data_IF_969380157181
#
_entry.id   IF_969380157181
#
_cell.length_a   1.000
_cell.length_b   1.000
_cell.length_c   1.000
_cell.angle_alpha   90.00
_cell.angle_beta   90.00
_cell.angle_gamma   90.00
#
_symmetry.space_group_name_H-M   'P 1'
#
loop_
_entity.id
_entity.type
_entity.pdbx_description
1 polymer ?
#
# COMPACT_ATOMS: atom_id res chain seq x y z
N UNK A 1 8.42 45.11 -43.17
CA UNK A 1 9.35 44.46 -44.24
C UNK A 1 9.55 43.13 -43.83
N UNK A 2 9.15 42.18 -42.26
CA UNK A 2 9.02 41.40 -41.43
C UNK A 2 7.73 40.23 -41.91
N UNK A 3 6.90 40.99 -41.86
CA UNK A 3 5.26 40.87 -42.13
C UNK A 3 5.08 40.27 -43.48
N UNK A 4 5.71 41.76 -44.16
CA UNK A 4 5.43 41.82 -46.17
C UNK A 4 6.15 40.37 -46.28
N UNK A 5 7.54 39.71 -46.02
CA UNK A 5 7.81 38.27 -46.66
C UNK A 5 7.04 37.38 -46.20
N UNK A 6 7.08 37.07 -44.88
CA UNK A 6 6.02 36.11 -44.72
C UNK A 6 4.57 35.99 -45.21
N UNK A 7 3.69 37.03 -45.96
CA UNK A 7 2.63 37.31 -46.47
C UNK A 7 2.91 36.69 -47.67
N UNK A 8 4.07 37.06 -48.23
CA UNK A 8 4.17 37.01 -50.04
C UNK A 8 4.90 35.50 -49.97
N UNK A 9 5.53 34.19 -48.71
CA UNK A 9 6.12 33.62 -49.06
C UNK A 9 4.21 32.61 -48.57
N UNK A 10 3.30 33.17 -48.01
CA UNK A 10 2.25 32.22 -48.15
C UNK A 10 1.66 32.72 -48.52
N UNK A 11 0.89 33.48 -49.74
CA UNK A 11 0.48 33.49 -50.69
C UNK A 11 1.34 32.71 -51.87
N UNK A 12 2.46 33.06 -52.38
CA UNK A 12 2.87 32.07 -52.83
C UNK A 12 2.80 30.35 -53.13
N UNK A 13 2.88 30.41 -51.36
CA UNK A 13 2.81 29.29 -51.30
C UNK A 13 1.14 28.44 -51.45
N UNK A 14 0.55 29.19 -50.95
CA UNK A 14 -1.30 28.95 -51.42
C UNK A 14 -1.68 29.32 -53.02
N UNK A 15 -0.96 29.86 -54.07
CA UNK A 15 -1.20 30.11 -55.41
C UNK A 15 -0.42 28.97 -56.33
N UNK A 16 0.66 28.66 -55.82
CA UNK A 16 1.75 27.50 -56.71
C UNK A 16 1.54 26.03 -55.87
N UNK A 17 1.72 25.83 -55.19
CA UNK A 17 1.21 24.56 -54.19
C UNK A 17 -0.25 24.25 -53.96
N UNK A 18 -0.56 24.83 -52.94
CA UNK A 18 -1.96 24.58 -52.27
C UNK A 18 -2.90 24.49 -53.01
N UNK A 19 -3.52 25.65 -53.97
CA UNK A 19 -4.67 25.90 -54.86
C UNK A 19 -4.28 24.57 -56.20
N UNK A 20 -3.46 24.12 -56.44
CA UNK A 20 -3.17 23.43 -57.51
C UNK A 20 -3.61 21.57 -57.13
N UNK A 21 -2.94 21.72 -55.51
CA UNK A 21 -3.04 20.24 -54.74
C UNK A 21 -4.86 20.01 -54.69
N UNK A 22 -5.12 21.44 -54.35
CA UNK A 22 -6.41 21.30 -53.78
C UNK A 22 -7.86 21.00 -55.24
N UNK A 23 -7.51 21.48 -55.93
CA UNK A 23 -7.87 21.50 -57.90
C UNK A 23 -8.16 19.64 -58.22
N UNK A 24 -6.70 19.49 -57.89
CA UNK A 24 -6.43 17.79 -58.05
C UNK A 24 -7.15 16.97 -57.13
N UNK A 25 -7.26 17.54 -56.10
CA UNK A 25 -7.77 16.37 -55.57
C UNK A 25 -9.58 16.45 -55.44
N UNK A 26 -9.99 17.49 -55.53
CA UNK A 26 -11.67 17.70 -56.14
C UNK A 26 -11.72 17.16 -57.39
N UNK A 27 -10.90 17.09 -58.22
CA UNK A 27 -11.03 16.57 -59.55
C UNK A 27 -11.09 14.97 -59.66
N UNK A 28 -10.12 14.50 -58.71
CA UNK A 28 -10.01 12.88 -58.70
C UNK A 28 -10.91 12.73 -57.12
N UNK A 29 -11.61 13.00 -57.05
CA UNK A 29 -12.04 13.11 -55.46
C UNK A 29 -13.15 11.23 -54.94
N UNK A 30 -12.48 10.64 -56.09
CA UNK A 30 -12.99 9.25 -55.98
C UNK A 30 -11.91 8.44 -55.38
N UNK A 31 -10.01 8.96 -55.78
CA UNK A 31 -8.73 8.40 -55.41
C UNK A 31 -8.83 8.82 -54.35
N UNK A 32 -9.14 10.57 -53.88
CA UNK A 32 -8.81 11.11 -52.39
C UNK A 32 -10.12 10.36 -51.70
N UNK A 33 -10.93 9.63 -51.88
CA UNK A 33 -11.97 9.13 -50.86
C UNK A 33 -11.13 7.99 -50.85
N UNK A 34 -11.08 7.10 -51.71
CA UNK A 34 -10.13 5.59 -51.53
C UNK A 34 -8.63 6.03 -50.56
N UNK A 35 -8.13 6.88 -50.36
CA UNK A 35 -7.07 7.08 -50.33
C UNK A 35 -6.99 7.12 -48.87
N UNK A 36 -8.32 7.95 -48.95
CA UNK A 36 -8.77 8.49 -47.06
C UNK A 36 -9.40 6.96 -46.24
N UNK A 37 -9.69 6.31 -46.85
CA UNK A 37 -10.40 5.25 -46.33
C UNK A 37 -9.42 4.06 -46.23
N UNK A 38 -8.69 3.68 -47.41
CA UNK A 38 -7.34 2.94 -47.21
C UNK A 38 -6.27 3.47 -45.68
N UNK A 39 -5.79 4.85 -45.89
CA UNK A 39 -4.97 5.62 -44.74
C UNK A 39 -5.90 4.83 -42.87
N UNK A 40 -7.09 5.32 -43.25
CA UNK A 40 -8.14 4.65 -41.98
C UNK A 40 -7.77 3.07 -41.63
N UNK A 41 -8.21 2.38 -42.18
CA UNK A 41 -8.26 1.49 -42.43
C UNK A 41 -6.43 0.72 -41.81
N UNK A 42 -5.53 1.34 -42.43
CA UNK A 42 -4.33 1.17 -42.25
C UNK A 42 -4.02 1.42 -40.82
N UNK A 43 -4.73 2.59 -40.60
CA UNK A 43 -4.44 3.16 -39.15
C UNK A 43 -5.11 2.26 -37.88
N UNK A 44 -6.22 1.50 -38.30
CA UNK A 44 -7.03 0.86 -37.36
C UNK A 44 -6.35 -0.97 -37.05
N UNK A 45 -5.45 -1.01 -38.78
CA UNK A 45 -5.03 -2.21 -38.83
C UNK A 45 -3.81 -2.28 -38.03
N UNK A 46 -2.47 -1.01 -37.64
CA UNK A 46 -1.51 -0.62 -36.79
C UNK A 46 -2.27 -0.53 -35.33
N UNK A 47 -3.16 -0.46 -35.00
CA UNK A 47 -3.75 -0.77 -33.50
C UNK A 47 -4.36 -1.72 -33.29
N UNK A 48 -5.03 -2.44 -33.99
CA UNK A 48 -5.61 -3.39 -33.78
C UNK A 48 -4.46 -4.73 -33.75
N UNK A 49 -3.41 -4.36 -34.88
CA UNK A 49 -2.16 -5.34 -34.87
C UNK A 49 -0.98 -5.15 -33.75
N UNK A 50 -1.26 -4.87 -32.62
CA UNK A 50 -0.69 -4.96 -31.45
C UNK A 50 0.83 -4.12 -31.78
N UNK A 51 0.84 -3.35 -32.59
CA UNK A 51 2.30 -2.35 -32.90
C UNK A 51 2.48 -1.18 -31.90
N UNK A 52 1.42 -0.37 -31.78
CA UNK A 52 1.30 0.41 -31.17
C UNK A 52 0.17 0.00 -30.01
N UNK A 53 1.04 0.23 -28.46
CA UNK A 53 0.59 0.01 -27.08
C UNK A 53 -0.28 1.10 -27.03
N UNK A 54 -1.95 0.72 -26.45
CA UNK A 54 -2.59 1.80 -26.23
C UNK A 54 -2.77 1.88 -24.85
N UNK A 55 -1.92 2.61 -24.15
CA UNK A 55 -2.22 3.02 -23.05
C UNK A 55 -3.18 3.80 -22.42
N UNK A 56 -4.18 3.81 -21.94
CA UNK A 56 -5.24 4.63 -21.39
C UNK A 56 -4.94 5.44 -20.55
N UNK A 57 -4.28 5.54 -19.84
CA UNK A 57 -3.91 5.98 -18.81
C UNK A 57 -2.19 6.15 -18.76
N UNK A 58 -1.24 6.74 -19.30
CA UNK A 58 -0.18 7.00 -19.16
C UNK A 58 0.22 7.15 -17.44
N UNK A 59 1.24 6.00 -16.90
CA UNK A 59 1.09 6.54 -15.46
C UNK A 59 2.08 7.94 -15.44
N UNK A 60 1.58 9.11 -14.75
CA UNK A 60 2.61 9.98 -14.89
C UNK A 60 3.40 9.90 -13.41
N UNK A 61 4.82 10.01 -14.15
CA UNK A 61 6.05 9.99 -12.59
C UNK A 61 5.60 11.05 -11.87
N UNK A 62 5.64 11.33 -11.05
CA UNK A 62 5.73 12.12 -9.48
C UNK A 62 7.28 12.27 -9.35
N UNK A 63 7.60 13.48 -8.73
CA UNK A 63 8.69 13.77 -7.97
C UNK A 63 8.78 13.55 -7.02
N UNK A 64 8.60 12.03 -6.91
CA UNK A 64 8.24 11.43 -5.18
C UNK A 64 8.21 9.47 -5.82
N UNK A 65 9.79 9.30 -5.04
CA UNK A 65 9.60 7.79 -4.58
C UNK A 65 9.52 7.33 -3.51
N UNK A 66 8.17 6.61 -2.73
CA UNK A 66 7.33 5.81 -1.46
C UNK A 66 8.16 4.55 -1.84
N UNK A 67 8.52 4.25 -0.67
CA UNK A 67 8.48 2.41 0.14
C UNK A 67 7.66 2.52 0.96
N UNK A 68 6.52 1.31 0.97
CA UNK A 68 6.00 1.16 1.81
C UNK A 68 5.98 -0.09 2.36
N UNK A 69 6.08 -0.89 3.22
CA UNK A 69 6.61 -1.52 4.48
C UNK A 69 5.18 -1.82 5.16
N UNK A 70 5.02 -3.12 5.28
CA UNK A 70 3.67 -3.80 6.34
C UNK A 70 4.17 -5.21 6.62
N UNK A 71 4.08 -5.00 7.96
CA UNK A 71 4.40 -6.49 8.58
C UNK A 71 3.02 -7.16 9.28
N UNK A 72 3.06 -8.08 9.46
CA UNK A 72 1.52 -8.82 9.89
C UNK A 72 1.19 -7.56 10.96
N UNK A 73 -0.03 -7.53 10.98
CA UNK A 73 -1.08 -6.76 12.40
C UNK A 73 -0.37 -7.49 13.51
N UNK A 74 -0.33 -6.15 14.79
CA UNK A 74 0.15 -6.76 15.90
C UNK A 74 1.72 -6.97 15.95
N UNK A 75 2.52 -6.49 15.08
CA UNK A 75 3.61 -6.24 14.65
C UNK A 75 4.23 -5.28 15.91
N UNK A 76 5.32 -5.15 16.90
CA UNK A 76 5.96 -4.04 17.49
C UNK A 76 6.44 -3.11 16.41
N UNK A 77 6.66 -1.83 17.26
CA UNK A 77 6.98 -0.77 16.26
C UNK A 77 8.36 -0.58 16.38
N UNK A 78 9.29 -1.72 16.99
CA UNK A 78 10.57 -1.52 16.92
C UNK A 78 10.89 -2.20 15.10
N UNK A 79 9.92 -3.00 15.18
CA UNK A 79 9.97 -4.07 13.62
C UNK A 79 9.72 -2.41 12.10
N UNK A 80 8.95 -1.77 12.85
CA UNK A 80 8.82 -1.11 11.65
C UNK A 80 9.89 0.02 12.05
N UNK A 81 10.54 0.75 12.76
CA UNK A 81 11.61 1.41 13.08
C UNK A 81 13.09 0.93 12.30
N UNK A 82 13.51 -0.61 12.24
CA UNK A 82 13.87 -1.00 12.11
C UNK A 82 13.94 -1.25 10.53
N UNK A 83 12.79 -1.49 10.19
CA UNK A 83 12.87 -1.46 8.44
C UNK A 83 13.02 -0.29 7.90
N UNK A 84 12.75 0.76 8.61
CA UNK A 84 12.54 2.65 8.33
C UNK A 84 14.72 2.76 8.03
N UNK A 85 15.08 2.07 8.83
CA UNK A 85 16.10 2.54 9.53
C UNK A 85 17.02 1.17 8.15
N UNK A 86 16.70 0.29 7.09
CA UNK A 86 17.15 -0.32 6.36
C UNK A 86 16.82 0.53 4.91
N UNK A 87 15.41 0.97 4.92
CA UNK A 87 15.55 1.96 3.68
C UNK A 87 16.21 2.94 3.24
N UNK A 88 16.52 3.94 5.02
CA UNK A 88 17.57 4.62 5.01
C UNK A 88 18.77 4.33 4.07
N UNK A 89 19.51 3.31 4.94
CA UNK A 89 20.82 2.96 4.84
C UNK A 89 20.81 2.77 2.84
N UNK A 90 19.96 2.12 2.59
CA UNK A 90 20.14 1.85 0.68
C UNK A 90 19.64 2.89 0.09
N UNK A 91 18.52 4.07 0.70
CA UNK A 91 18.64 5.65 0.07
C UNK A 91 19.56 6.38 0.30
N UNK A 92 20.43 6.25 1.26
CA UNK A 92 22.04 6.73 1.38
C UNK A 92 22.91 5.83 0.24
N UNK A 93 22.91 4.55 0.10
CA UNK A 93 24.00 3.96 -0.91
C UNK A 93 23.18 4.15 -2.40
N UNK A 94 22.38 4.45 -2.64
CA UNK A 94 21.37 4.80 -3.97
C UNK A 94 21.79 6.82 -4.07
N UNK A 95 21.85 7.52 -3.20
CA UNK A 95 22.68 8.84 -3.04
C UNK A 95 23.41 8.59 -3.87
N UNK A 96 24.27 8.45 -3.09
CA UNK A 96 25.83 8.04 -3.69
C UNK A 96 26.07 7.19 -4.90
N UNK A 97 25.71 6.20 -5.12
CA UNK A 97 25.62 6.14 -6.83
C UNK A 97 25.33 6.93 -7.78
N UNK A 98 24.18 7.99 -7.43
CA UNK A 98 23.48 8.67 -8.15
C UNK A 98 24.76 10.03 -8.13
N UNK A 99 24.97 10.43 -7.21
CA UNK A 99 25.71 11.70 -7.12
C UNK A 99 27.63 11.24 -7.80
N UNK A 100 27.73 10.36 -7.92
CA UNK A 100 29.15 9.78 -8.76
C UNK A 100 28.60 9.57 -10.08
N UNK A 101 27.25 9.25 -10.37
CA UNK A 101 26.74 8.95 -11.94
C UNK A 101 26.57 10.56 -12.63
N UNK A 102 26.02 11.29 -11.76
CA UNK A 102 25.84 12.74 -12.27
C UNK A 102 25.99 13.57 -11.30
N UNK A 103 27.85 13.91 -11.69
CA UNK A 103 28.07 14.64 -10.78
C UNK A 103 27.56 16.57 -11.05
N UNK A 104 27.41 17.19 -9.36
CA UNK A 104 26.64 18.26 -9.76
C UNK A 104 25.28 18.17 -9.43
N UNK A 105 24.45 17.28 -9.82
CA UNK A 105 23.14 17.35 -10.26
C UNK A 105 21.95 16.80 -8.84
N UNK A 106 21.93 17.67 -8.33
CA UNK A 106 20.56 17.75 -7.13
C UNK A 106 19.46 16.53 -7.29
N UNK A 107 19.43 15.09 -6.98
CA UNK A 107 18.47 14.30 -7.77
C UNK A 107 17.53 13.79 -6.33
N UNK A 108 18.12 14.11 -5.05
CA UNK A 108 17.20 13.66 -3.94
C UNK A 108 16.76 15.47 -3.42
N UNK A 109 15.70 15.88 -2.98
CA UNK A 109 15.27 17.32 -2.24
C UNK A 109 15.30 16.92 -1.41
N UNK A 110 14.03 16.00 -0.67
CA UNK A 110 13.72 16.02 0.63
C UNK A 110 13.61 14.69 1.13
N UNK A 111 13.76 14.08 2.28
CA UNK A 111 12.96 12.83 2.74
C UNK A 111 12.24 12.38 4.08
N UNK A 112 11.16 12.07 4.14
CA UNK A 112 10.06 11.52 4.95
C UNK A 112 10.31 9.98 5.38
N UNK A 113 10.78 10.09 6.52
CA UNK A 113 10.81 8.72 7.34
C UNK A 113 9.66 8.52 7.98
N UNK A 114 9.03 7.12 8.30
CA UNK A 114 7.74 7.41 9.25
C UNK A 114 7.49 5.86 9.80
N UNK A 115 7.19 5.67 11.12
CA UNK A 115 7.05 4.48 11.10
C UNK A 115 6.12 4.19 12.43
N UNK A 116 4.84 3.63 11.96
CA UNK A 116 3.99 3.28 12.80
C UNK A 116 2.71 4.04 11.96
N UNK A 117 3.12 4.74 10.53
CA UNK A 117 2.00 5.47 9.68
C UNK A 117 2.51 5.27 8.39
N UNK A 118 1.72 5.12 7.58
CA UNK A 118 2.21 5.66 5.68
C UNK A 118 1.02 7.01 5.38
N UNK A 119 1.60 8.09 5.89
CA UNK A 119 0.87 9.28 5.57
C UNK A 119 1.10 9.49 3.83
N UNK A 120 2.26 9.73 3.29
CA UNK A 120 1.83 9.43 1.52
C UNK A 120 1.08 8.62 0.69
N UNK A 121 1.11 7.47 1.32
CA UNK A 121 0.13 6.01 0.82
C UNK A 121 -1.02 6.73 1.26
N UNK A 122 -1.92 7.07 2.31
CA UNK A 122 -2.94 8.11 2.37
C UNK A 122 -3.15 8.99 1.78
N UNK A 123 -2.71 9.84 1.52
CA UNK A 123 -3.01 10.97 0.52
C UNK A 123 -3.31 10.12 -0.97
N UNK A 124 -2.20 9.94 -1.17
CA UNK A 124 -2.51 9.14 -2.49
C UNK A 124 -3.89 8.63 -2.45
N UNK A 125 -4.56 7.83 -1.99
CA UNK A 125 -5.75 6.71 -1.90
C UNK A 125 -6.89 8.08 -1.44
N UNK A 126 -6.62 9.19 -0.68
CA UNK A 126 -7.77 9.55 -0.24
C UNK A 126 -7.71 10.78 -2.02
N UNK A 127 -6.87 10.81 -2.88
CA UNK A 127 -7.27 11.75 -4.09
C UNK A 127 -7.57 10.41 -5.19
N UNK A 128 -7.67 9.08 -4.66
CA UNK A 128 -8.19 8.33 -6.09
C UNK A 128 -9.83 8.14 -6.43
N UNK A 129 -10.34 8.87 -5.54
CA UNK A 129 -11.74 8.92 -5.88
C UNK A 129 -12.71 8.26 -4.64
N UNK A 130 -14.07 8.13 -5.43
CA UNK A 130 -15.30 7.29 -4.47
C UNK A 130 -15.10 5.48 -4.59
N UNK A 131 -13.86 5.05 -4.89
CA UNK A 131 -13.60 3.80 -4.98
C UNK A 131 -12.09 3.24 -4.09
N UNK A 132 -11.26 4.19 -4.12
CA UNK A 132 -10.17 4.06 -3.42
C UNK A 132 -10.16 2.95 -2.20
N UNK A 133 -9.66 2.32 -2.01
CA UNK A 133 -9.99 1.38 -0.54
C UNK A 133 -9.03 2.24 0.23
N UNK A 134 -9.32 3.18 1.10
CA UNK A 134 -8.96 4.03 2.07
C UNK A 134 -8.88 2.87 3.40
N UNK A 135 -8.59 1.81 2.93
CA UNK A 135 -7.91 0.75 4.38
C UNK A 135 -6.37 1.29 4.88
N UNK A 136 -5.67 2.53 4.91
CA UNK A 136 -4.83 3.25 5.61
C UNK A 136 -5.02 3.30 7.07
N UNK A 137 -4.94 2.27 7.75
CA UNK A 137 -4.90 2.54 9.41
C UNK A 137 -3.36 2.86 9.92
N UNK A 138 -3.29 3.56 10.82
CA UNK A 138 -2.19 3.79 11.72
C UNK A 138 -2.04 2.64 12.26
N UNK A 139 -0.60 2.32 12.30
CA UNK A 139 -0.74 0.51 12.96
C UNK A 139 0.78 0.81 13.41
N UNK A 140 1.34 0.03 14.29
CA UNK A 140 2.97 -0.44 14.71
C UNK A 140 3.19 -1.45 13.68
N UNK A 141 2.78 -1.60 13.08
CA UNK A 141 3.27 -3.30 11.66
C UNK A 141 3.60 -2.21 10.47
N UNK A 142 3.31 -0.70 10.47
CA UNK A 142 3.19 -0.15 9.24
C UNK A 142 4.38 1.01 8.96
N UNK A 143 5.47 0.72 7.96
CA UNK A 143 6.46 1.54 7.92
C UNK A 143 6.06 2.53 6.43
N UNK A 144 6.83 3.38 6.30
CA UNK A 144 6.73 4.45 5.05
C UNK A 144 8.39 4.88 4.96
N UNK A 145 9.02 4.97 3.83
CA UNK A 145 9.48 6.22 3.56
C UNK A 145 9.83 6.71 1.69
N UNK A 146 9.89 7.90 1.98
CA UNK A 146 9.41 8.28 0.88
C UNK A 146 10.82 9.36 0.47
N UNK A 147 11.18 9.88 -1.00
CA UNK A 147 12.26 10.53 -1.53
C UNK A 147 11.78 11.44 -2.35
N UNK A 148 11.79 12.26 -1.91
CA UNK A 148 11.43 13.75 -3.06
C UNK A 148 12.41 14.08 -3.79
N UNK A 149 12.13 14.07 -5.53
CA UNK A 149 13.45 13.93 -6.11
C UNK A 149 13.05 15.69 -6.79
N UNK A 150 14.03 16.12 -7.10
CA UNK A 150 14.02 17.00 -7.89
C UNK A 150 12.85 16.90 -9.46
N UNK A 151 12.20 18.18 -10.00
CA UNK A 151 11.35 17.94 -10.74
C UNK A 151 12.19 16.62 -12.21
N UNK A 152 11.14 16.21 -12.50
CA UNK A 152 11.34 15.48 -13.46
C UNK A 152 12.00 16.21 -14.99
N UNK A 153 11.68 17.28 -15.11
CA UNK A 153 12.32 18.27 -16.50
C UNK A 153 13.52 18.20 -16.47
N UNK A 154 14.34 18.40 -14.93
CA UNK A 154 15.60 18.50 -15.03
C UNK A 154 16.70 17.68 -14.33
N UNK A 155 16.01 16.66 -14.18
CA UNK A 155 16.17 15.26 -13.52
C UNK A 155 16.77 14.75 -14.79
N UNK A 156 18.26 13.91 -15.04
CA UNK A 156 18.74 13.22 -15.65
C UNK A 156 18.41 12.33 -15.84
N UNK A 157 17.51 11.26 -14.77
CA UNK A 157 16.94 9.81 -14.47
C UNK A 157 15.91 9.72 -14.10
N UNK A 158 14.92 9.23 -14.88
CA UNK A 158 13.51 9.32 -14.33
C UNK A 158 13.03 8.33 -12.93
N UNK A 159 11.94 8.71 -12.48
CA UNK A 159 11.59 8.28 -10.59
C UNK A 159 11.16 6.36 -10.68
N UNK A 160 10.90 6.08 -11.99
CA UNK A 160 10.92 4.43 -11.80
C UNK A 160 12.55 3.44 -11.79
N UNK A 161 13.34 4.33 -12.45
CA UNK A 161 14.56 3.67 -12.73
C UNK A 161 15.45 3.75 -11.32
N UNK A 162 14.71 5.21 -10.56
CA UNK A 162 15.82 5.05 -9.19
C UNK A 162 14.73 4.47 -8.47
N UNK A 163 13.18 4.08 -8.52
CA UNK A 163 12.72 3.11 -7.71
C UNK A 163 13.46 1.38 -7.63
N UNK A 164 13.57 1.50 -8.64
CA UNK A 164 14.17 -0.22 -9.51
C UNK A 164 15.48 -0.18 -8.92
N UNK A 165 16.11 1.12 -8.94
CA UNK A 165 17.80 0.97 -8.66
C UNK A 165 17.75 0.64 -6.86
N UNK A 166 16.63 1.58 -6.47
CA UNK A 166 16.32 1.80 -4.78
C UNK A 166 15.89 0.25 -4.29
N UNK A 167 14.93 -0.55 -4.88
CA UNK A 167 14.69 -1.79 -4.53
C UNK A 167 15.83 -2.78 -4.75
N UNK A 168 16.65 -2.79 -5.97
CA UNK A 168 18.10 -3.44 -5.82
C UNK A 168 19.09 -3.31 -4.45
N UNK A 169 19.14 -2.22 -3.96
CA UNK A 169 19.98 -1.81 -3.00
C UNK A 169 19.29 -2.45 -1.97
N UNK A 170 18.35 -2.00 -1.93
CA UNK A 170 17.12 -2.44 -0.40
C UNK A 170 17.39 -4.09 -0.20
N UNK A 171 18.38 -4.62 1.18
CA UNK A 171 18.48 -5.51 1.94
C UNK A 171 16.98 -6.05 2.23
N UNK A 172 16.86 -7.66 2.18
CA UNK A 172 15.58 -8.09 2.42
C UNK A 172 15.18 -7.91 4.11
N UNK A 173 13.96 -7.50 3.93
CA UNK A 173 13.37 -6.59 5.39
C UNK A 173 12.59 -8.27 5.89
N UNK A 174 13.43 -8.92 6.96
CA UNK A 174 12.59 -10.14 7.48
C UNK A 174 11.34 -10.23 8.17
N UNK A 175 10.31 -10.69 7.71
CA UNK A 175 9.00 -10.49 8.62
C UNK A 175 7.74 -9.70 7.88
N UNK A 176 8.63 -8.88 6.85
CA UNK A 176 7.86 -7.67 6.64
C UNK A 176 6.81 -8.72 5.14
N UNK A 177 5.40 -8.52 5.43
CA UNK A 177 4.20 -9.10 4.81
C UNK A 177 4.33 -8.53 3.03
N UNK A 178 4.66 -7.36 3.11
CA UNK A 178 4.68 -6.68 2.12
C UNK A 178 5.30 -5.20 1.93
N UNK A 179 6.74 -4.82 0.99
CA UNK A 179 7.22 -4.00 0.62
C UNK A 179 7.23 -3.76 -0.78
N UNK A 180 6.57 -2.31 -0.84
CA UNK A 180 6.30 -2.39 -2.47
C UNK A 180 7.05 -0.65 -2.27
N UNK A 181 7.56 -0.59 -3.76
CA UNK A 181 8.03 1.02 -4.36
C UNK A 181 6.99 1.40 -5.44
N UNK A 182 6.72 2.79 -4.88
CA UNK A 182 5.67 3.64 -5.87
C UNK A 182 6.78 5.15 -6.62
N UNK A 183 6.18 5.15 -7.49
CA UNK A 183 6.70 6.57 -8.38
C UNK A 183 5.17 7.08 -8.89
N UNK A 184 3.89 6.73 -8.25
CA UNK A 184 3.05 7.23 -9.20
C UNK A 184 2.19 7.60 -8.12
N UNK A 185 1.70 9.56 -8.06
CA UNK A 185 1.04 10.38 -7.75
C UNK A 185 -0.74 9.82 -7.82
N UNK A 186 -0.63 9.17 -9.04
CA UNK A 186 -2.11 8.32 -8.82
C UNK A 186 -2.31 7.61 -9.80
N UNK A 187 -2.54 6.33 -8.86
CA UNK A 187 -2.87 5.00 -9.28
C UNK A 187 -4.13 4.70 -9.72
N UNK A 188 -4.13 4.36 -11.03
CA UNK A 188 -5.61 4.36 -11.61
C UNK A 188 -5.62 2.81 -11.18
N UNK A 189 -5.23 2.10 -10.17
CA UNK A 189 -5.00 0.73 -9.21
C UNK A 189 -4.23 -0.64 -9.98
N UNK A 190 -4.08 -1.02 -9.44
CA UNK A 190 -3.40 -2.44 -9.51
C UNK A 190 -3.43 -2.73 -11.15
N UNK A 191 -1.93 -3.08 -11.99
CA UNK A 191 -2.69 -3.32 -13.20
C UNK A 191 -3.32 -5.08 -13.19
N UNK A 192 -2.80 -5.69 -12.80
CA UNK A 192 -3.84 -6.62 -12.39
C UNK A 192 -4.63 -7.31 -11.23
N UNK A 193 -6.07 -6.70 -11.07
CA UNK A 193 -6.81 -6.97 -9.73
C UNK A 193 -8.03 -8.65 -10.15
N UNK A 194 -7.77 -9.20 -9.27
CA UNK A 194 -8.69 -10.56 -9.63
C UNK A 194 -9.40 -10.43 -7.95
N UNK A 195 -10.83 -10.50 -8.21
CA UNK A 195 -11.84 -10.40 -7.11
C UNK A 195 -12.31 -11.64 -7.43
N UNK A 196 -11.90 -12.64 -5.95
CA UNK A 196 -12.39 -14.09 -5.73
C UNK A 196 -13.15 -13.79 -5.00
N UNK A 197 -14.25 -14.33 -4.78
CA UNK A 197 -15.74 -14.32 -3.96
C UNK A 197 -15.76 -16.09 -3.59
N UNK A 198 -16.15 -15.85 -2.15
CA UNK A 198 -16.96 -17.34 -2.11
C UNK A 198 -17.45 -17.42 -0.77
N UNK A 199 -18.37 -18.70 -0.05
CA UNK A 199 -18.82 -18.80 1.24
C UNK A 199 -17.69 -19.15 2.33
N UNK A 200 -16.86 -20.18 1.40
CA UNK A 200 -15.86 -21.37 2.49
C UNK A 200 -14.43 -19.77 2.27
N UNK A 201 -13.85 -19.70 3.71
CA UNK A 201 -12.88 -18.95 4.07
C UNK A 201 -11.35 -19.92 3.35
N UNK A 202 -11.35 -21.75 3.80
CA UNK A 202 -10.60 -22.09 2.83
C UNK A 202 -10.48 -22.26 1.43
N UNK A 203 -11.25 -22.68 0.76
CA UNK A 203 -11.23 -22.27 -0.74
C UNK A 203 -10.71 -21.01 -1.40
N UNK A 204 -11.42 -20.11 -0.48
CA UNK A 204 -10.61 -18.49 -0.94
C UNK A 204 -9.18 -18.66 -0.77
N UNK A 205 -8.80 -18.91 0.19
CA UNK A 205 -7.12 -18.93 0.69
C UNK A 205 -6.49 -20.03 -0.30
N UNK A 206 -6.89 -21.24 -0.85
CA UNK A 206 -6.11 -21.97 -1.83
C UNK A 206 -6.40 -21.25 -3.28
N UNK A 207 -7.87 -20.75 -3.41
CA UNK A 207 -7.61 -20.22 -4.51
C UNK A 207 -6.25 -19.40 -4.89
N UNK A 208 -6.36 -18.08 -3.70
CA UNK A 208 -5.81 -17.18 -3.69
C UNK A 208 -4.61 -17.32 -3.85
N UNK A 209 -3.88 -18.23 -3.23
CA UNK A 209 -2.51 -18.99 -2.95
C UNK A 209 -1.86 -19.72 -4.53
N UNK A 210 -3.18 -20.52 -5.43
CA UNK A 210 -3.10 -20.85 -6.67
C UNK A 210 -2.53 -19.69 -7.74
N UNK A 211 -3.63 -18.77 -7.06
CA UNK A 211 -3.23 -17.12 -7.99
C UNK A 211 -2.24 -16.67 -8.07
N UNK A 212 -1.84 -16.45 -6.95
CA UNK A 212 -0.33 -16.09 -6.18
C UNK A 212 0.58 -16.40 -7.22
N UNK A 213 0.51 -18.03 -7.23
CA UNK A 213 2.08 -18.80 -7.70
C UNK A 213 1.53 -18.64 -9.31
N UNK A 214 0.85 -18.83 -9.84
CA UNK A 214 0.68 -18.57 -11.48
C UNK A 214 0.96 -17.41 -11.94
N UNK A 215 0.88 -16.59 -11.07
CA UNK A 215 0.99 -14.41 -11.45
C UNK A 215 3.14 -14.98 -11.32
N UNK A 216 3.08 -15.73 -9.84
CA UNK A 216 4.68 -15.21 -10.09
C UNK A 216 5.54 -15.94 -11.58
N UNK A 217 4.84 -17.11 -12.00
CA UNK A 217 5.31 -17.70 -12.86
C UNK A 217 5.39 -16.69 -14.33
N UNK A 218 5.12 -15.63 -14.61
CA UNK A 218 5.01 -14.72 -15.39
C UNK A 218 6.27 -13.61 -15.61
N UNK A 219 7.17 -13.26 -16.32
CA UNK A 219 8.21 -12.70 -16.06
C UNK A 219 7.57 -11.24 -16.66
N UNK A 220 7.96 -10.02 -15.09
CA UNK A 220 7.56 -8.93 -15.51
C UNK A 220 6.27 -8.71 -14.46
N UNK A 221 5.67 -9.30 -13.94
CA UNK A 221 4.43 -9.61 -13.14
C UNK A 221 5.47 -9.32 -11.64
N UNK A 222 5.35 -8.14 -10.73
CA UNK A 222 5.72 -7.90 -9.68
C UNK A 222 4.62 -7.22 -8.53
N UNK A 223 4.91 -7.30 -7.71
CA UNK A 223 4.27 -6.86 -6.16
C UNK A 223 2.74 -7.59 -5.95
N UNK A 224 3.00 -8.99 -6.56
CA UNK A 224 2.13 -9.96 -6.30
C UNK A 224 1.49 -9.56 -4.96
N UNK A 225 0.04 -9.53 -4.52
CA UNK A 225 -0.38 -9.72 -3.00
C UNK A 225 -2.00 -9.62 -2.80
N UNK A 226 -2.41 -10.23 -1.82
CA UNK A 226 -3.56 -10.53 -1.68
C UNK A 226 -4.66 -9.21 -0.15
N UNK A 227 -5.60 -9.13 -0.52
CA UNK A 227 -6.11 -8.72 0.70
C UNK A 227 -6.68 -9.44 2.50
N UNK A 228 -5.81 -10.69 1.76
CA UNK A 228 -6.13 -11.49 3.23
C UNK A 228 -5.27 -10.95 4.25
N UNK A 229 -6.22 -9.65 4.92
CA UNK A 229 -5.81 -9.63 5.87
C UNK A 229 -5.76 -11.15 7.20
N UNK A 230 -4.49 -11.56 7.51
CA UNK A 230 -4.79 -12.21 8.54
C UNK A 230 -4.36 -11.45 9.73
N UNK A 231 -5.29 -11.81 10.78
CA UNK A 231 -5.22 -10.48 11.64
C UNK A 231 -3.88 -11.10 12.54
N UNK A 232 -4.15 -10.45 13.82
CA UNK A 232 -3.33 -10.39 14.82
C UNK A 232 -3.50 -11.66 15.49
N UNK A 233 -2.52 -12.85 16.55
CA UNK A 233 -2.77 -13.37 17.23
C UNK A 233 -3.63 -12.88 18.45
N UNK A 234 -4.49 -14.00 18.29
CA UNK A 234 -5.40 -13.71 19.46
C UNK A 234 -5.92 -15.02 20.60
N UNK A 235 -5.85 -14.14 21.80
CA UNK A 235 -5.65 -15.32 23.05
C UNK A 235 -7.52 -15.39 23.69
N UNK A 236 -8.21 -16.70 23.04
CA UNK A 236 -9.62 -16.54 23.65
C UNK A 236 -9.37 -16.84 25.24
N UNK A 237 -10.34 -16.33 26.30
CA UNK A 237 -9.85 -17.11 27.17
C UNK A 237 -11.54 -17.55 27.22
N UNK A 238 -11.32 -19.04 27.93
CA UNK A 238 -12.52 -20.02 28.02
C UNK A 238 -12.31 -20.31 29.57
N UNK A 239 -13.87 -19.43 29.99
CA UNK A 239 -14.30 -19.91 32.13
C UNK A 239 -13.89 -21.70 31.88
N UNK A 240 -13.79 -22.10 32.75
CA UNK A 240 -13.63 -23.49 33.36
C UNK A 240 -15.17 -23.53 33.81
N UNK A 241 -15.82 -24.76 34.37
CA UNK A 241 -16.46 -24.76 34.98
C UNK A 241 -16.42 -24.29 36.33
N UNK A 242 -15.06 -24.64 36.73
CA UNK A 242 -14.64 -24.62 38.23
C UNK A 242 -14.83 -23.14 39.08
N UNK A 243 -14.73 -22.42 37.69
CA UNK A 243 -14.95 -20.83 38.07
C UNK A 243 -16.27 -20.22 38.64
N UNK A 244 -17.42 -20.68 38.47
CA UNK A 244 -18.55 -20.87 39.05
C UNK A 244 -18.96 -21.54 40.60
N UNK A 245 -18.24 -22.41 40.46
CA UNK A 245 -17.89 -22.36 42.31
C UNK A 245 -17.35 -21.56 43.27
N UNK A 246 -16.71 -20.65 42.27
CA UNK A 246 -15.75 -19.58 43.04
C UNK A 246 -16.70 -18.00 43.31
N UNK A 247 -17.64 -18.24 42.34
CA UNK A 247 -18.84 -16.95 42.09
C UNK A 247 -18.28 -16.07 41.05
N UNK A 248 -17.18 -16.89 40.67
CA UNK A 248 -16.57 -15.59 39.25
C UNK A 248 -17.09 -16.00 37.88
N UNK A 249 -17.87 -15.11 37.39
CA UNK A 249 -17.67 -14.70 35.74
C UNK A 249 -17.25 -14.29 34.42
N UNK A 250 -17.07 -14.71 33.58
CA UNK A 250 -16.21 -13.95 32.65
C UNK A 250 -16.22 -12.82 32.46
N UNK A 251 -16.84 -11.72 32.97
CA UNK A 251 -16.94 -10.59 32.69
C UNK A 251 -15.89 -10.61 33.83
N UNK A 252 -15.80 -10.56 35.03
CA UNK A 252 -14.89 -10.89 36.17
C UNK A 252 -13.29 -10.94 36.27
N UNK A 253 -13.01 -12.05 35.19
CA UNK A 253 -12.22 -12.28 34.21
C UNK A 253 -11.48 -11.37 33.54
N UNK A 254 -12.30 -11.43 32.40
CA UNK A 254 -11.67 -10.24 31.31
C UNK A 254 -11.39 -9.14 31.85
N UNK A 255 -12.18 -8.70 32.79
CA UNK A 255 -12.07 -6.95 33.37
C UNK A 255 -10.82 -6.87 33.97
N UNK A 256 -10.39 -8.02 35.02
CA UNK A 256 -9.22 -8.04 35.81
C UNK A 256 -8.25 -8.13 34.59
N UNK A 257 -8.18 -8.95 33.58
CA UNK A 257 -7.04 -9.43 32.56
C UNK A 257 -6.80 -7.94 32.10
N UNK A 258 -7.84 -6.92 31.64
CA UNK A 258 -7.87 -5.88 31.22
C UNK A 258 -6.82 -5.27 31.52
N UNK A 259 -7.54 -4.79 32.98
CA UNK A 259 -7.34 -3.61 33.95
C UNK A 259 -5.42 -4.47 34.13
N UNK A 260 -5.52 -5.26 34.08
CA UNK A 260 -3.21 -5.86 34.48
C UNK A 260 -2.75 -5.55 33.60
N UNK A 261 -3.60 -5.69 32.11
CA UNK A 261 -2.55 -6.02 31.08
C UNK A 261 -2.90 -4.77 30.08
N UNK A 262 -3.76 -4.46 29.87
CA UNK A 262 -4.32 -3.00 29.32
C UNK A 262 -3.63 -1.46 29.96
N UNK A 263 -4.53 -1.91 31.48
CA UNK A 263 -4.28 -0.82 31.84
C UNK A 263 -6.01 -0.23 32.73
N UNK A 264 -5.91 0.47 33.90
CA UNK A 264 -7.33 0.76 34.50
C UNK A 264 -7.15 2.40 34.40
N UNK A 265 -8.13 3.42 33.72
CA UNK A 265 -7.91 4.63 33.43
C UNK A 265 -8.32 5.27 34.91
N UNK A 266 -7.32 5.67 35.82
CA UNK A 266 -7.89 5.84 37.35
C UNK A 266 -8.05 7.27 37.24
N UNK A 267 -8.02 7.95 36.23
CA UNK A 267 -8.29 9.67 36.30
C UNK A 267 -7.44 10.13 35.23
N UNK A 268 -8.82 11.24 35.01
CA UNK A 268 -8.12 11.93 33.41
C UNK A 268 -8.07 13.89 33.88
N UNK A 269 -7.38 14.55 34.15
CA UNK A 269 -7.59 15.79 34.23
C UNK A 269 -6.83 16.67 32.93
N UNK A 270 -7.18 17.76 32.94
CA UNK A 270 -6.84 19.02 32.30
C UNK A 270 -5.76 19.37 32.36
N UNK A 271 -4.36 19.36 31.73
CA UNK A 271 -2.89 20.35 32.04
C UNK A 271 -2.67 21.47 31.08
N UNK A 272 -3.32 22.77 31.13
CA UNK A 272 -3.22 23.36 30.16
C UNK A 272 -4.14 23.05 28.60
N UNK A 273 -3.31 23.19 27.79
CA UNK A 273 -4.02 22.41 26.72
C UNK A 273 -4.38 20.85 26.25
N UNK A 274 -3.45 20.14 27.05
CA UNK A 274 -3.27 19.01 26.87
C UNK A 274 -3.94 17.93 28.16
N UNK A 275 -4.86 17.05 27.96
CA UNK A 275 -5.59 16.09 28.34
C UNK A 275 -4.78 14.53 28.96
N UNK A 276 -4.38 14.88 30.48
CA UNK A 276 -3.35 13.96 31.01
C UNK A 276 -4.62 12.69 31.90
N UNK A 277 -4.21 11.62 31.30
CA UNK A 277 -4.86 10.29 31.60
C UNK A 277 -3.68 9.96 32.44
N UNK A 278 -3.95 9.30 33.26
CA UNK A 278 -3.35 8.16 34.68
C UNK A 278 -3.83 6.61 34.23
N UNK A 279 -3.45 6.21 33.96
CA UNK A 279 -3.25 4.28 34.00
C UNK A 279 -2.67 3.77 34.90
N UNK A 280 -2.76 2.70 35.45
CA UNK A 280 -2.41 1.25 36.42
C UNK A 280 -2.41 0.47 35.71
N UNK A 281 -1.36 -0.47 35.71
CA UNK A 281 -1.35 -1.82 34.79
C UNK A 281 0.04 -2.25 35.12
N UNK A 282 0.14 -3.68 35.16
CA UNK A 282 1.15 -4.11 35.65
C UNK A 282 2.72 -3.67 34.94
N UNK A 283 3.77 -3.75 35.61
CA UNK A 283 5.10 -3.54 34.49
C UNK A 283 5.48 -4.17 33.23
N UNK A 284 6.03 -3.60 32.78
CA UNK A 284 6.23 -4.27 31.18
C UNK A 284 6.87 -5.04 31.01
N UNK A 285 7.75 -5.77 32.36
CA UNK A 285 8.14 -7.12 32.12
C UNK A 285 7.64 -8.50 32.55
N UNK A 286 6.20 -7.72 33.11
CA UNK A 286 5.07 -8.40 33.70
C UNK A 286 4.10 -9.08 32.40
N UNK A 287 4.05 -8.23 31.10
CA UNK A 287 2.89 -7.90 30.59
C UNK A 287 3.55 -8.59 28.87
N UNK A 288 5.11 -9.25 29.27
CA UNK A 288 5.54 -9.97 27.84
C UNK A 288 4.94 -10.94 27.51
N UNK A 289 5.08 -12.16 28.67
CA UNK A 289 4.81 -13.09 28.43
C UNK A 289 4.04 -13.82 29.13
N UNK A 290 3.21 -14.72 28.02
CA UNK A 290 1.78 -15.73 28.35
C UNK A 290 1.95 -16.29 29.49
N UNK A 291 2.63 -17.02 30.11
CA UNK A 291 3.41 -17.32 31.41
C UNK A 291 2.55 -16.89 32.35
N UNK A 292 2.91 -15.36 31.92
CA UNK A 292 2.20 -14.18 33.42
C UNK A 292 1.03 -14.00 33.11
N UNK A 293 0.20 -14.04 32.11
CA UNK A 293 -0.91 -14.05 32.22
C UNK A 293 -1.40 -15.32 32.42
N UNK A 294 -1.09 -16.34 32.31
CA UNK A 294 -1.43 -17.95 32.82
C UNK A 294 -1.29 -18.03 34.79
N UNK A 295 -0.42 -17.47 35.16
CA UNK A 295 0.06 -17.15 36.71
C UNK A 295 -0.96 -15.97 37.27
N UNK A 296 -1.82 -15.16 36.62
CA UNK A 296 -1.72 -14.26 37.29
C UNK A 296 -2.99 -14.83 37.78
N UNK A 297 -3.11 -13.93 39.00
CA UNK A 297 -4.20 -14.15 40.39
C UNK A 297 -5.41 -13.33 39.66
N UNK A 298 -6.93 -13.82 40.08
CA UNK A 298 -7.92 -13.32 39.93
C UNK A 298 -8.72 -13.52 40.77
N UNK A 299 -9.13 -12.14 41.37
CA UNK A 299 -9.48 -11.73 43.31
C UNK A 299 -10.82 -12.15 42.81
N UNK A 300 -11.33 -12.91 43.93
CA UNK A 300 -13.04 -13.31 43.70
C UNK A 300 -13.84 -12.17 44.64
N UNK A 301 -15.09 -12.33 45.12
CA UNK A 301 -16.07 -11.06 45.56
C UNK A 301 -15.73 -11.36 46.85
N UNK A 302 -15.23 -12.38 47.65
CA UNK A 302 -14.73 -12.40 49.17
C UNK A 302 -13.15 -12.34 49.25
N UNK A 303 -12.86 -11.53 48.29
CA UNK A 303 -10.85 -11.30 48.34
C UNK A 303 -10.38 -12.41 48.04
N UNK A 304 -10.67 -13.76 48.23
CA UNK A 304 -9.65 -14.91 47.92
C UNK A 304 -9.00 -14.46 45.89
N UNK A 305 -7.61 -15.12 46.11
CA UNK A 305 -6.96 -14.83 44.86
C UNK A 305 -6.65 -16.02 44.12
N UNK A 306 -7.23 -16.63 43.06
CA UNK A 306 -6.89 -17.57 42.30
C UNK A 306 -6.30 -18.11 41.35
N UNK A 307 -5.41 -18.66 40.82
CA UNK A 307 -4.27 -18.03 39.55
C UNK A 307 -5.86 -18.72 38.34
N UNK A 308 -5.46 -17.80 37.28
CA UNK A 308 -6.33 -17.79 36.37
C UNK A 308 -6.25 -19.11 35.75
N UNK A 309 -5.22 -20.14 35.04
CA UNK A 309 -4.68 -21.04 34.79
C UNK A 309 -5.92 -22.42 35.46
N UNK A 310 -6.57 -22.11 36.92
CA UNK A 310 -7.80 -22.96 37.74
C UNK A 310 -9.22 -22.23 37.11
N UNK A 311 -9.33 -20.89 36.40
CA UNK A 311 -10.56 -20.36 36.63
C UNK A 311 -10.73 -20.25 34.70
N UNK A 312 -9.87 -20.11 34.10
CA UNK A 312 -10.06 -20.70 32.51
C UNK A 312 -8.90 -21.61 31.34
N UNK A 313 -8.79 -21.73 30.17
CA UNK A 313 -8.30 -22.16 29.54
C UNK A 313 -8.09 -20.94 28.55
N UNK A 314 -6.81 -21.15 27.67
CA UNK A 314 -6.50 -19.85 27.14
C UNK A 314 -6.17 -20.57 25.46
N UNK A 315 -7.03 -19.94 24.61
CA UNK A 315 -6.91 -21.02 23.73
C UNK A 315 -6.60 -19.78 22.46
N UNK A 316 -5.17 -20.06 21.48
CA UNK A 316 -4.60 -19.37 20.57
C UNK A 316 -5.31 -19.45 19.13
N UNK A 317 -5.70 -18.48 18.64
CA UNK A 317 -6.47 -18.57 17.40
C UNK A 317 -5.77 -17.59 16.38
N UNK A 318 -5.85 -17.08 15.20
CA UNK A 318 -5.42 -16.11 14.26
C UNK A 318 -6.85 -15.43 13.97
N UNK A 319 -7.20 -14.17 14.63
CA UNK A 319 -8.35 -13.23 13.89
C UNK A 319 -8.54 -12.70 12.56
N UNK A 320 -9.57 -12.01 12.27
CA UNK A 320 -9.23 -11.44 11.20
C UNK A 320 -9.59 -10.14 11.67
N UNK A 321 -8.13 -9.44 10.50
CA UNK A 321 -8.37 -7.66 11.06
C UNK A 321 -9.45 -7.09 10.19
N UNK A 322 -10.23 -7.61 8.90
CA UNK A 322 -10.97 -7.11 8.55
C UNK A 322 -11.45 -8.16 7.50
N UNK A 323 -12.75 -8.72 7.41
CA UNK A 323 -13.66 -9.44 6.80
C UNK A 323 -14.47 -8.33 5.63
N UNK A 324 -14.16 -8.59 4.59
CA UNK A 324 -14.42 -8.38 3.10
C UNK A 324 -15.74 -8.69 2.42
N UNK A 325 -16.87 -8.52 2.23
CA UNK A 325 -17.73 -9.27 1.75
C UNK A 325 -18.79 -7.88 0.22
N UNK A 326 -18.57 -8.86 -0.78
CA UNK A 326 -19.26 -8.33 -1.79
C UNK A 326 -20.67 -9.48 -2.42
N UNK A 327 -21.68 -9.02 -2.31
CA UNK A 327 -22.88 -9.37 -2.63
C UNK A 327 -23.72 -10.88 -1.87
N UNK A 328 -23.35 -10.31 -0.50
CA UNK A 328 -23.29 -11.40 0.64
C UNK A 328 -21.98 -12.29 1.06
N UNK A 329 -21.06 -12.73 0.10
CA UNK A 329 -19.52 -13.57 0.01
C UNK A 329 -18.74 -12.54 0.56
N UNK A 330 -17.66 -13.79 1.24
CA UNK A 330 -16.73 -13.04 1.54
C UNK A 330 -15.69 -13.21 0.12
N UNK A 331 -14.99 -11.95 0.50
CA UNK A 331 -14.39 -11.62 -0.89
C UNK A 331 -12.84 -11.03 -0.55
N UNK A 332 -11.67 -11.41 -1.11
CA UNK A 332 -10.59 -11.71 -1.38
C UNK A 332 -9.75 -11.11 -2.67
N UNK A 333 -9.31 -10.04 -2.67
CA UNK A 333 -8.56 -9.32 -4.05
C UNK A 333 -7.50 -9.65 -3.99
N UNK A 334 -6.67 -10.38 -5.20
CA UNK A 334 -5.22 -10.76 -5.53
C UNK A 334 -5.22 -9.71 -6.55
N UNK A 335 -3.48 -8.92 -6.41
CA UNK A 335 -3.40 -7.88 -6.93
C UNK A 335 -2.16 -8.00 -7.45
N UNK A 336 -1.59 -7.47 -8.78
CA UNK A 336 -0.01 -7.68 -9.00
C UNK A 336 0.19 -6.68 -10.34
N UNK A 337 1.65 -5.95 -10.08
CA UNK A 337 2.34 -4.78 -11.69
C UNK A 337 2.97 -5.51 -12.27
#
# INVERSE_FOLDING_TARGET
RFQERVKDRLNSFVLNRYKPFLESTIKHYKVTLASSIGLFVLTIGLLAGGWMKFVFFPALEADLVNATVAFPEGSPISQSQEAVNTLHKSAEKLRAELANEFPGETIFANVIATAGDQPIKKEAAQDSGPGGSSSASNGSHLAEYAIELSPGEVRPISAVEIAQRWRRLTDPIFGAKELVFTTDLFSAGDAINFQLTSRSLKDLNTVSSLVKERLSMYPGVIDIKDSFAVGKEEISIRTLPSAANYGITMIDIASQVRQAFYGLEVQNFQRGRDEVKVFIRYPANERKTIENLESMYIRTQNGSEIPLRQLATLEFSKGFSSIRRVDRNRAINVTAN
#
